data_IF_657365378180
#
_entry.id   IF_657365378180
#
_cell.length_a   1.000
_cell.length_b   1.000
_cell.length_c   1.000
_cell.angle_alpha   90.00
_cell.angle_beta   90.00
_cell.angle_gamma   90.00
#
_symmetry.space_group_name_H-M   'P 1'
#
loop_
_entity.id
_entity.type
_entity.pdbx_description
1 polymer ?
#
# COMPACT_ATOMS: atom_id res chain seq x y z
N UNK A 1 3.99 0.72 -10.63
CA UNK A 1 4.27 -0.22 -10.89
C UNK A 1 2.85 -0.53 -11.93
N UNK A 2 1.51 -0.28 -11.93
CA UNK A 2 1.04 -0.37 -12.88
C UNK A 2 0.60 0.29 -13.99
N UNK A 3 1.23 1.57 -13.76
CA UNK A 3 1.54 2.39 -14.69
C UNK A 3 2.58 1.87 -16.02
N UNK A 4 3.43 1.51 -15.63
CA UNK A 4 4.34 1.08 -16.14
C UNK A 4 4.57 0.00 -16.46
N UNK A 5 3.63 -0.96 -15.75
CA UNK A 5 2.89 -2.03 -16.99
C UNK A 5 2.35 -1.89 -17.94
N UNK A 6 1.51 -0.38 -17.87
CA UNK A 6 0.41 -0.11 -19.00
C UNK A 6 1.28 0.44 -20.35
N UNK A 7 2.20 0.75 -19.53
CA UNK A 7 3.26 1.76 -20.74
C UNK A 7 4.10 0.50 -21.56
N UNK A 8 4.14 -0.38 -20.52
CA UNK A 8 5.53 -1.64 -20.75
C UNK A 8 7.16 -0.99 -20.59
N UNK A 9 7.30 0.06 -19.25
CA UNK A 9 8.27 0.48 -19.04
C UNK A 9 8.60 0.00 -18.11
N UNK A 10 10.38 0.33 -17.61
CA UNK A 10 11.10 -0.49 -16.74
C UNK A 10 10.87 1.03 -15.17
N UNK A 11 10.65 0.46 -14.37
CA UNK A 11 9.80 1.21 -13.20
C UNK A 11 11.52 1.47 -12.10
N UNK A 12 11.75 3.08 -12.24
CA UNK A 12 12.86 3.30 -11.65
C UNK A 12 12.17 3.93 -10.40
N UNK A 13 13.51 3.45 -9.16
CA UNK A 13 13.04 3.93 -7.63
C UNK A 13 14.28 4.75 -7.31
N UNK A 14 14.22 5.84 -7.06
CA UNK A 14 15.10 6.89 -6.74
C UNK A 14 15.52 6.68 -5.09
N UNK A 15 15.40 5.79 -5.04
CA UNK A 15 15.93 4.76 -3.63
C UNK A 15 16.03 4.07 -3.00
N UNK A 16 16.10 3.50 -2.00
CA UNK A 16 16.75 2.31 -1.46
C UNK A 16 15.12 1.01 -1.57
N UNK A 17 15.69 -0.03 -2.26
CA UNK A 17 14.49 -1.10 -2.32
C UNK A 17 15.21 -2.10 -1.72
N UNK A 18 14.03 -2.74 -0.83
CA UNK A 18 14.38 -3.99 -0.24
C UNK A 18 13.93 -5.52 -0.96
N UNK A 19 15.31 -6.25 -0.35
CA UNK A 19 15.67 -7.26 -1.15
C UNK A 19 13.82 -8.12 -1.28
N UNK A 20 13.31 -8.26 -0.69
CA UNK A 20 11.77 -8.97 -0.17
C UNK A 20 10.96 -8.45 -1.29
N UNK A 21 11.11 -7.01 -1.66
CA UNK A 21 10.07 -6.21 -2.55
C UNK A 21 10.37 -6.38 -3.57
N UNK A 22 11.81 -6.53 -4.44
CA UNK A 22 12.61 -7.08 -5.71
C UNK A 22 12.05 -8.20 -5.97
N UNK A 23 11.71 -9.48 -4.78
CA UNK A 23 11.83 -10.50 -5.44
C UNK A 23 10.15 -11.11 -5.41
N UNK A 24 9.39 -10.46 -4.59
CA UNK A 24 8.03 -10.35 -4.98
C UNK A 24 7.65 -9.62 -5.97
N UNK A 25 8.29 -8.57 -6.47
CA UNK A 25 7.60 -8.08 -7.72
C UNK A 25 8.32 -9.13 -9.25
N UNK A 26 8.91 -9.45 -8.83
CA UNK A 26 9.23 -10.72 -9.97
C UNK A 26 7.89 -11.95 -10.51
N UNK A 27 7.59 -12.26 -8.67
CA UNK A 27 6.72 -12.80 -8.58
C UNK A 27 4.88 -12.59 -9.55
N UNK A 28 4.76 -11.39 -8.40
CA UNK A 28 3.72 -10.40 -9.28
C UNK A 28 3.79 -10.65 -10.89
N UNK A 29 4.89 -10.74 -11.14
CA UNK A 29 5.27 -10.09 -12.73
C UNK A 29 5.11 -11.57 -13.71
N UNK A 30 5.18 -12.54 -13.03
CA UNK A 30 4.66 -14.29 -13.41
C UNK A 30 3.28 -14.14 -13.20
N UNK A 31 2.76 -13.79 -12.16
CA UNK A 31 1.21 -14.14 -11.88
C UNK A 31 0.35 -13.39 -12.60
N UNK A 32 1.00 -11.96 -13.39
CA UNK A 32 0.23 -10.67 -14.20
C UNK A 32 0.56 -11.28 -15.50
N UNK A 33 1.51 -11.57 -16.15
CA UNK A 33 2.16 -12.59 -17.02
C UNK A 33 1.22 -13.74 -17.63
N UNK A 34 0.80 -14.58 -16.77
CA UNK A 34 0.10 -15.77 -16.66
C UNK A 34 -1.64 -15.30 -16.94
N UNK A 35 -2.10 -14.05 -16.22
CA UNK A 35 -3.24 -13.82 -15.86
C UNK A 35 -3.57 -13.56 -16.95
N UNK A 36 -3.08 -12.36 -17.30
CA UNK A 36 -3.35 -10.89 -18.18
C UNK A 36 -2.63 -10.83 -19.20
N UNK A 37 -1.92 -11.89 -19.74
CA UNK A 37 -0.56 -11.35 -20.40
C UNK A 37 0.43 -10.35 -20.74
N UNK A 38 0.30 -9.55 -19.22
CA UNK A 38 1.19 -8.16 -19.14
C UNK A 38 2.24 -8.60 -18.57
N UNK A 39 2.97 -8.44 -19.20
CA UNK A 39 4.32 -8.39 -19.44
C UNK A 39 4.95 -7.05 -18.32
N UNK A 40 5.46 -6.90 -16.78
CA UNK A 40 5.85 -5.71 -16.62
C UNK A 40 7.80 -5.96 -16.64
N UNK A 41 7.83 -4.46 -16.73
CA UNK A 41 9.36 -4.33 -17.01
C UNK A 41 10.03 -4.62 -15.91
N UNK A 42 11.60 -4.38 -15.71
CA UNK A 42 12.60 -4.32 -14.96
C UNK A 42 12.11 -3.29 -13.44
N UNK A 43 12.28 -3.49 -12.06
CA UNK A 43 12.41 -2.69 -11.23
C UNK A 43 13.76 -2.21 -11.12
N UNK A 44 14.41 -0.81 -11.32
CA UNK A 44 15.60 -0.27 -10.92
C UNK A 44 16.00 0.67 -9.67
N UNK A 45 16.74 0.20 -8.60
CA UNK A 45 16.54 0.96 -7.35
C UNK A 45 18.04 0.70 -6.98
N UNK A 46 18.25 1.51 -6.07
CA UNK A 46 19.85 0.88 -5.17
C UNK A 46 19.24 0.06 -4.40
N UNK A 47 19.72 -1.53 -4.73
CA UNK A 47 19.58 -2.90 -4.27
C UNK A 47 20.40 -2.84 -2.47
N UNK A 48 19.64 -2.10 -1.45
CA UNK A 48 19.75 -1.66 -0.34
C UNK A 48 18.84 -1.89 0.71
N UNK A 49 18.36 -2.80 1.89
CA UNK A 49 18.11 -2.82 2.68
C UNK A 49 18.15 -1.31 3.34
N UNK A 50 16.67 -1.07 3.60
CA UNK A 50 16.47 0.19 3.74
C UNK A 50 17.56 0.68 5.17
N UNK A 51 18.45 1.56 5.30
CA UNK A 51 19.22 1.57 6.30
C UNK A 51 18.16 2.61 7.66
N UNK A 52 17.61 1.43 8.43
CA UNK A 52 16.00 1.43 9.45
C UNK A 52 16.81 2.09 10.82
N UNK A 53 17.92 2.86 10.79
CA UNK A 53 18.59 3.86 11.77
C UNK A 53 18.25 5.20 12.19
N UNK A 54 16.46 5.95 11.02
CA UNK A 54 16.29 7.19 11.26
C UNK A 54 15.12 7.35 11.48
N UNK A 55 14.00 6.40 11.77
CA UNK A 55 12.70 6.47 12.04
C UNK A 55 12.34 5.25 12.93
N UNK A 56 11.05 5.61 13.52
CA UNK A 56 10.43 4.53 14.31
C UNK A 56 9.97 3.54 13.61
N UNK A 57 10.19 2.20 13.80
CA UNK A 57 9.95 1.25 12.75
C UNK A 57 8.48 1.56 13.44
N UNK A 58 7.18 1.11 12.01
CA UNK A 58 6.01 1.24 12.08
C UNK A 58 5.71 -0.25 10.87
N UNK A 59 4.69 -1.22 11.36
CA UNK A 59 3.86 -1.57 10.83
C UNK A 59 2.90 -0.96 10.24
N UNK A 60 2.41 -0.95 9.00
CA UNK A 60 1.27 -0.11 8.84
C UNK A 60 0.15 -1.21 7.77
N UNK A 61 -0.87 -1.42 7.55
CA UNK A 61 -2.27 -2.15 6.79
C UNK A 61 -2.90 -1.08 6.12
N UNK A 62 -3.09 -1.20 4.85
CA UNK A 62 -4.15 -0.68 4.17
C UNK A 62 -5.39 -0.83 4.47
N UNK A 63 -6.55 0.58 4.92
CA UNK A 63 -7.65 0.05 6.01
C UNK A 63 -8.81 0.98 5.15
N UNK A 64 -9.81 0.38 4.26
CA UNK A 64 -11.05 1.00 3.53
C UNK A 64 -12.18 0.66 4.31
N UNK A 65 -12.15 0.22 5.71
CA UNK A 65 -13.49 0.12 6.20
C UNK A 65 -14.09 -0.84 5.86
N UNK A 66 -14.15 -1.89 5.12
CA UNK A 66 -14.38 -2.88 4.64
C UNK A 66 -14.49 -3.83 5.49
N UNK A 67 -14.93 -5.51 5.03
CA UNK A 67 -14.86 -6.59 6.02
C UNK A 67 -13.51 -7.11 5.90
N UNK A 68 -12.92 -7.38 4.85
CA UNK A 68 -11.81 -7.92 4.59
C UNK A 68 -10.58 -7.01 5.38
N UNK A 69 -11.16 -5.58 5.24
CA UNK A 69 -10.10 -4.89 5.84
C UNK A 69 -9.46 -4.87 7.62
N UNK A 70 -11.16 -4.84 7.77
CA UNK A 70 -11.08 -5.32 9.52
C UNK A 70 -10.71 -6.50 10.04
N UNK A 71 -11.02 -7.50 9.22
CA UNK A 71 -10.84 -9.33 9.33
C UNK A 71 -9.26 -9.16 9.33
N UNK A 72 -8.54 -8.46 8.71
CA UNK A 72 -6.91 -7.76 8.42
C UNK A 72 -6.34 -7.53 9.72
N UNK A 73 -6.80 -6.41 10.09
CA UNK A 73 -6.34 -5.61 11.36
C UNK A 73 -6.92 -6.79 12.42
N UNK A 74 -7.85 -6.38 12.48
CA UNK A 74 -7.76 -8.03 14.12
C UNK A 74 -7.01 -8.92 14.24
N UNK A 75 -7.20 -9.51 12.90
CA UNK A 75 -5.87 -10.97 13.13
C UNK A 75 -4.76 -10.56 13.03
N UNK A 76 -4.20 -9.13 13.08
CA UNK A 76 -2.57 -8.46 13.18
C UNK A 76 -2.60 -7.85 14.44
N UNK A 77 -4.00 -7.73 14.87
CA UNK A 77 -3.74 -6.87 16.51
C UNK A 77 -3.16 -7.55 17.27
N UNK A 78 -3.32 -8.93 17.28
CA UNK A 78 -3.79 -10.34 18.20
C UNK A 78 -1.88 -10.47 17.97
N UNK A 79 -1.19 -10.27 17.37
CA UNK A 79 0.44 -10.49 17.41
C UNK A 79 1.40 -10.64 18.26
N UNK A 80 1.38 -11.84 18.87
CA UNK A 80 2.18 -11.63 20.49
C UNK A 80 3.78 -11.41 19.54
N UNK A 81 4.34 -11.13 18.52
CA UNK A 81 5.47 -10.53 18.34
C UNK A 81 5.47 -9.19 17.87
N UNK A 82 6.13 -8.44 18.68
CA UNK A 82 6.45 -7.07 18.93
C UNK A 82 6.69 -6.23 17.77
N UNK A 83 7.72 -6.80 16.42
CA UNK A 83 8.03 -6.60 16.22
C UNK A 83 7.10 -6.43 14.27
N UNK A 84 6.15 -7.23 14.63
CA UNK A 84 5.57 -7.42 13.71
C UNK A 84 3.74 -6.92 14.05
N UNK A 85 3.90 -6.57 15.14
CA UNK A 85 2.70 -5.66 15.68
C UNK A 85 1.72 -4.37 14.92
N UNK A 86 0.39 -4.57 14.22
CA UNK A 86 0.31 -3.85 13.74
C UNK A 86 0.40 -2.52 14.55
N UNK A 87 0.84 -1.41 13.96
CA UNK A 87 0.78 0.01 14.11
C UNK A 87 0.32 1.53 13.71
N UNK A 88 -0.22 1.42 12.27
CA UNK A 88 -0.90 2.56 11.59
C UNK A 88 -1.85 1.61 11.08
N UNK A 89 -2.84 2.29 10.35
CA UNK A 89 -3.45 1.79 9.79
C UNK A 89 -3.58 3.65 8.47
N UNK A 90 -3.74 2.70 6.72
CA UNK A 90 -3.19 3.56 5.76
C UNK A 90 -4.52 3.75 4.72
N UNK A 91 -4.96 4.98 4.62
CA UNK A 91 -6.04 5.51 3.78
C UNK A 91 -5.11 6.18 2.45
N UNK A 92 -5.23 5.46 1.61
CA UNK A 92 -5.29 6.06 -0.09
C UNK A 92 -6.15 6.50 -1.03
N UNK A 93 -7.04 8.09 -0.51
CA UNK A 93 -7.77 8.62 -1.65
C UNK A 93 -7.10 8.84 -2.77
N UNK A 94 -8.12 8.44 -3.85
CA UNK A 94 -7.48 8.57 -5.50
C UNK A 94 -7.82 6.85 -5.73
N UNK A 95 -7.52 6.24 -4.72
CA UNK A 95 -8.05 4.36 -4.83
C UNK A 95 -9.10 4.23 -4.89
N UNK A 96 -9.71 3.93 -3.67
CA UNK A 96 -11.37 3.80 -3.71
C UNK A 96 -12.34 4.59 -3.95
N UNK A 97 -11.70 5.61 -3.66
CA UNK A 97 -12.58 7.57 -3.87
C UNK A 97 -12.00 8.03 -4.56
N UNK A 98 -12.72 8.99 -5.55
CA UNK A 98 -12.12 9.34 -6.51
C UNK A 98 -11.23 10.43 -6.63
N UNK A 99 -10.82 11.07 -6.52
CA UNK A 99 -9.78 12.83 -6.06
C UNK A 99 -10.45 13.38 -6.40
N UNK A 100 -11.62 13.52 -7.27
CA UNK A 100 -12.76 14.93 -7.58
C UNK A 100 -13.83 14.93 -6.25
N UNK A 101 -14.31 13.70 -5.26
CA UNK A 101 -15.59 13.31 -4.56
C UNK A 101 -15.00 13.58 -3.66
N UNK A 102 -14.93 14.58 -2.95
CA UNK A 102 -14.58 15.68 -1.79
C UNK A 102 -15.65 15.45 -1.07
N UNK A 103 -16.98 15.38 -0.92
CA UNK A 103 -18.07 14.65 -0.41
C UNK A 103 -17.70 13.67 0.13
N UNK A 104 -17.65 12.78 -0.69
CA UNK A 104 -17.29 11.31 -0.37
C UNK A 104 -16.28 10.54 0.72
N UNK A 105 -15.02 11.82 0.05
CA UNK A 105 -13.55 11.51 0.49
C UNK A 105 -13.79 11.92 2.57
N UNK A 106 -14.43 13.15 2.35
CA UNK A 106 -14.65 13.38 4.18
C UNK A 106 -15.61 12.26 4.48
N UNK A 107 -16.70 12.10 4.07
CA UNK A 107 -17.50 10.94 4.66
C UNK A 107 -17.06 9.56 5.19
N UNK A 108 -15.89 9.24 3.99
CA UNK A 108 -15.37 7.99 4.05
C UNK A 108 -14.00 8.26 5.38
N UNK A 109 -13.25 9.21 5.01
CA UNK A 109 -12.65 9.39 5.72
C UNK A 109 -12.49 9.87 7.15
N UNK A 110 -14.12 10.28 7.65
CA UNK A 110 -14.39 10.18 9.13
C UNK A 110 -14.54 9.01 9.54
N UNK A 111 -15.27 7.82 8.61
CA UNK A 111 -16.00 6.74 9.88
C UNK A 111 -14.64 6.18 9.92
N UNK A 112 -13.32 6.03 8.62
CA UNK A 112 -12.21 5.39 9.38
C UNK A 112 -11.08 6.21 9.87
N UNK A 113 -11.09 7.17 10.21
CA UNK A 113 -10.94 8.30 11.64
C UNK A 113 -11.35 7.47 12.78
N UNK A 114 -12.74 7.87 12.73
CA UNK A 114 -13.92 6.77 13.82
C UNK A 114 -13.13 5.46 14.12
N UNK A 115 -13.42 4.77 13.44
CA UNK A 115 -12.90 3.07 13.84
C UNK A 115 -11.25 3.18 13.76
N UNK A 116 -9.97 3.72 13.28
CA UNK A 116 -9.04 4.20 13.91
C UNK A 116 -8.81 4.40 15.33
N UNK A 117 -9.65 5.28 16.04
CA UNK A 117 -9.37 5.57 17.37
C UNK A 117 -10.03 4.67 17.97
N UNK A 118 -11.24 4.17 17.72
CA UNK A 118 -11.94 3.04 18.32
C UNK A 118 -10.62 2.07 18.33
N UNK A 119 -9.97 1.43 17.82
CA UNK A 119 -8.97 0.21 17.51
C UNK A 119 -7.84 0.78 17.95
N UNK A 120 -7.33 2.26 18.54
CA UNK A 120 -6.19 2.87 19.15
C UNK A 120 -4.95 2.81 18.25
N UNK A 121 -5.61 2.71 16.96
CA UNK A 121 -4.35 2.75 15.55
C UNK A 121 -4.69 4.09 14.87
N UNK A 122 -3.44 4.54 15.19
CA UNK A 122 -3.38 6.32 13.73
C UNK A 122 -3.81 6.16 12.31
N UNK A 123 -4.31 6.80 11.82
CA UNK A 123 -4.64 6.52 10.35
C UNK A 123 -4.24 7.58 9.28
N UNK A 124 -2.97 6.90 8.72
CA UNK A 124 -2.48 7.53 7.71
C UNK A 124 -2.98 7.64 6.66
N UNK A 125 -3.32 9.23 6.20
CA UNK A 125 -3.78 9.45 4.56
C UNK A 125 -2.88 9.66 3.67
N UNK A 126 -2.68 9.03 2.69
CA UNK A 126 -2.17 9.02 1.29
C UNK A 126 -3.24 9.54 0.28
N UNK A 127 -2.44 10.00 -1.05
CA UNK A 127 -3.21 10.39 -1.81
C UNK A 127 -3.01 10.08 -3.06
N UNK A 128 -3.26 9.35 -3.99
CA UNK A 128 -2.56 8.93 -5.50
C UNK A 128 -3.74 9.14 -6.83
N UNK A 129 -2.81 9.81 -7.83
CA UNK A 129 -3.67 9.84 -9.14
C UNK A 129 -3.62 8.23 -9.89
N UNK A 130 -3.11 7.24 -9.74
CA UNK A 130 -3.62 6.56 -10.28
C UNK A 130 -4.37 5.79 -11.30
N UNK A 131 -5.42 5.82 -10.48
CA UNK A 131 -6.61 5.91 -11.52
C UNK A 131 -6.98 6.55 -12.82
N UNK A 132 -6.79 7.97 -12.44
CA UNK A 132 -7.05 8.91 -13.83
C UNK A 132 -5.98 8.35 -15.06
N UNK A 133 -4.34 8.21 -14.49
CA UNK A 133 -3.34 7.61 -15.17
C UNK A 133 -3.55 6.52 -15.70
N UNK A 134 -4.45 5.26 -15.67
CA UNK A 134 -4.92 4.20 -15.52
C UNK A 134 -5.86 4.49 -16.70
N UNK A 135 -7.24 5.09 -16.15
CA UNK A 135 -8.11 5.01 -17.86
C UNK A 135 -7.34 5.56 -19.53
#
# INVERSE_FOLDING_TARGET
MPLAAKTGSDLQVDGEVSSALNDNFKQIGRIWQDWYGIKLGSVRGVDREPDGTDGSKGVGCFFSGGVDSFFTVLKNLEREQEENRLTHLLYVRGFDVDLDDRELDAMVAGRLLSAGEELGLPVIRASTNLRRLLK
#
